data_IF_063531350725
#
_entry.id   IF_063531350725
#
_cell.length_a   1.000
_cell.length_b   1.000
_cell.length_c   1.000
_cell.angle_alpha   90.00
_cell.angle_beta   90.00
_cell.angle_gamma   90.00
#
_symmetry.space_group_name_H-M   'P 1'
#
loop_
_entity.id
_entity.type
_entity.pdbx_description
1 polymer ?
#
# COMPACT_ATOMS: atom_id res chain seq x y z
N UNK A 1 -9.50 45.50 14.79
CA UNK A 1 -10.29 44.64 14.58
C UNK A 1 -9.43 44.61 13.28
N UNK A 2 -8.36 44.64 12.40
CA UNK A 2 -7.54 44.91 11.28
C UNK A 2 -8.67 43.86 10.25
N UNK A 3 -8.95 44.72 9.16
CA UNK A 3 -9.74 43.96 7.88
C UNK A 3 -8.70 43.28 7.08
N UNK A 4 -8.40 42.04 6.75
CA UNK A 4 -7.49 41.88 5.67
C UNK A 4 -8.44 42.19 3.96
N UNK A 5 -8.00 42.49 2.97
CA UNK A 5 -8.49 42.24 1.71
C UNK A 5 -7.82 41.43 0.40
N UNK A 6 -7.95 41.13 -0.05
CA UNK A 6 -7.70 40.04 -1.11
C UNK A 6 -8.35 40.39 -2.44
N UNK A 7 -8.01 40.44 -3.94
CA UNK A 7 -7.95 40.49 -5.32
C UNK A 7 -9.50 39.39 -5.31
N UNK A 8 -10.46 39.77 -5.57
CA UNK A 8 -11.25 38.42 -6.21
C UNK A 8 -10.66 37.76 -7.50
N UNK A 9 -10.61 36.21 -7.79
CA UNK A 9 -10.05 35.73 -9.15
C UNK A 9 -11.03 35.91 -9.74
N UNK A 10 -10.77 36.27 -10.82
CA UNK A 10 -11.33 36.36 -12.38
C UNK A 10 -11.72 35.54 -12.98
N UNK A 11 -13.03 35.45 -12.89
CA UNK A 11 -14.08 34.43 -13.80
C UNK A 11 -14.37 36.37 -14.89
N UNK A 12 -14.00 36.65 -15.92
CA UNK A 12 -14.74 36.96 -17.11
C UNK A 12 -14.92 38.75 -17.24
N UNK A 13 -14.55 39.44 -15.66
CA UNK A 13 -14.56 40.75 -16.03
C UNK A 13 -13.33 41.76 -14.93
N UNK A 14 -13.55 42.88 -16.10
CA UNK A 14 -12.59 43.76 -16.12
C UNK A 14 -12.60 44.65 -14.28
N UNK A 15 -13.24 44.63 -13.58
CA UNK A 15 -13.29 45.20 -12.38
C UNK A 15 -12.80 44.49 -11.19
N UNK A 16 -11.69 45.51 -10.46
CA UNK A 16 -10.95 45.31 -9.66
C UNK A 16 -11.69 45.38 -8.13
N UNK A 17 -12.55 44.60 -8.11
CA UNK A 17 -12.99 43.82 -6.68
C UNK A 17 -12.50 43.36 -5.67
N UNK A 18 -11.78 44.17 -5.04
CA UNK A 18 -11.87 44.26 -3.51
C UNK A 18 -12.78 42.90 -2.45
N UNK A 19 -12.15 42.11 -1.84
CA UNK A 19 -13.06 41.17 -1.07
C UNK A 19 -12.67 40.91 0.54
N UNK A 20 -13.10 40.95 1.59
CA UNK A 20 -12.58 41.31 2.60
C UNK A 20 -12.86 39.81 3.00
N UNK A 21 -11.16 39.94 3.65
CA UNK A 21 -10.86 38.56 3.86
C UNK A 21 -10.86 38.20 5.36
N UNK A 22 -12.08 37.18 5.60
CA UNK A 22 -11.77 36.71 6.84
C UNK A 22 -11.16 36.12 7.37
N UNK A 23 -10.54 35.98 9.19
CA UNK A 23 -9.21 34.44 9.19
C UNK A 23 -10.21 33.52 9.67
N UNK A 24 -9.81 32.50 8.68
CA UNK A 24 -10.63 30.81 8.83
C UNK A 24 -9.71 30.19 9.58
N UNK A 25 -10.24 29.62 11.08
CA UNK A 25 -9.99 28.11 11.27
C UNK A 25 -9.28 27.53 10.87
N UNK A 26 -10.08 26.93 9.96
CA UNK A 26 -10.24 25.85 8.69
C UNK A 26 -9.13 26.10 7.92
N UNK A 27 -9.23 27.27 7.15
CA UNK A 27 -7.85 27.38 6.21
C UNK A 27 -6.60 27.32 7.25
N UNK A 28 -6.79 28.05 8.32
CA UNK A 28 -5.45 27.68 9.29
C UNK A 28 -4.80 25.65 9.37
N UNK A 29 -5.54 25.60 9.46
CA UNK A 29 -5.66 23.92 9.62
C UNK A 29 -4.98 23.18 8.15
N UNK A 30 -6.03 23.83 6.91
CA UNK A 30 -5.62 23.33 5.71
C UNK A 30 -4.07 23.71 5.94
N UNK A 31 -3.93 24.97 5.75
CA UNK A 31 -2.26 25.34 5.53
C UNK A 31 -1.24 24.80 6.36
N UNK A 32 -1.50 24.22 7.59
CA UNK A 32 -0.76 23.31 8.19
C UNK A 32 -0.69 21.67 8.06
N UNK A 33 -1.70 21.34 7.37
CA UNK A 33 -1.44 20.13 6.87
C UNK A 33 -0.88 20.33 5.55
N UNK A 34 -1.53 21.13 4.60
CA UNK A 34 -0.22 21.33 3.48
C UNK A 34 1.02 21.72 3.59
N UNK A 35 1.24 22.06 4.52
CA UNK A 35 2.98 22.37 5.12
C UNK A 35 3.76 20.87 5.59
N UNK A 36 2.63 20.35 6.32
CA UNK A 36 3.39 18.94 6.60
C UNK A 36 3.80 18.14 5.44
N UNK A 37 2.71 18.20 4.52
CA UNK A 37 2.60 17.51 3.35
C UNK A 37 4.06 17.27 2.69
N UNK A 38 3.56 19.07 2.15
CA UNK A 38 5.03 19.75 1.31
C UNK A 38 6.20 19.28 1.63
N UNK A 39 6.17 19.92 2.80
CA UNK A 39 7.76 19.76 3.43
C UNK A 39 8.00 18.57 4.86
N UNK A 40 7.65 17.00 4.01
CA UNK A 40 7.69 16.01 4.30
C UNK A 40 8.11 16.38 5.86
N UNK A 41 7.14 16.78 6.93
CA UNK A 41 7.89 17.23 7.91
C UNK A 41 6.84 16.03 8.97
N UNK A 42 7.36 15.15 9.78
CA UNK A 42 6.97 14.59 10.84
C UNK A 42 6.29 14.98 11.68
N UNK A 43 4.74 14.06 11.79
CA UNK A 43 3.34 14.69 12.65
C UNK A 43 4.08 15.17 13.41
N UNK A 44 4.80 14.77 14.65
CA UNK A 44 5.52 15.36 15.94
C UNK A 44 5.86 16.41 15.66
N UNK A 45 5.80 17.46 14.50
CA UNK A 45 6.68 18.40 14.67
C UNK A 45 5.63 19.65 15.36
N UNK A 46 3.90 19.26 15.15
CA UNK A 46 3.33 20.43 15.85
C UNK A 46 3.48 20.53 17.28
N UNK A 47 3.98 19.53 18.21
CA UNK A 47 4.58 19.11 19.63
C UNK A 47 5.77 19.92 19.95
N UNK A 48 6.29 20.53 18.61
CA UNK A 48 8.08 21.26 19.24
C UNK A 48 7.69 22.49 19.56
N UNK A 49 8.23 22.47 21.19
CA UNK A 49 8.28 23.88 21.31
C UNK A 49 8.28 25.24 20.45
N UNK A 50 9.36 25.18 19.81
CA UNK A 50 9.83 26.30 18.61
C UNK A 50 8.62 26.26 18.03
N UNK A 51 7.75 25.32 17.37
CA UNK A 51 6.83 25.70 16.71
C UNK A 51 5.56 26.35 16.84
N UNK A 52 5.29 25.95 18.72
CA UNK A 52 4.51 26.37 19.50
C UNK A 52 4.67 27.64 19.61
N UNK A 53 5.89 28.02 20.29
CA UNK A 53 6.08 29.58 20.74
C UNK A 53 5.92 30.75 19.56
N UNK A 54 6.40 29.94 18.18
CA UNK A 54 5.85 30.45 16.80
C UNK A 54 4.50 31.00 16.59
N UNK A 55 3.49 29.89 16.65
CA UNK A 55 1.81 30.04 16.32
C UNK A 55 1.41 31.00 17.44
N UNK A 56 2.04 30.49 18.98
CA UNK A 56 1.56 31.75 20.09
C UNK A 56 2.10 33.35 19.63
N UNK A 57 3.39 33.41 18.86
CA UNK A 57 3.49 34.71 18.47
C UNK A 57 2.68 35.08 17.12
N UNK A 58 2.14 34.19 16.32
CA UNK A 58 1.25 34.70 15.07
C UNK A 58 0.21 34.71 15.53
N UNK A 59 -0.62 34.70 16.60
CA UNK A 59 -1.94 33.93 17.44
C UNK A 59 -2.19 35.51 17.71
N UNK A 60 -1.28 36.37 18.43
CA UNK A 60 -1.31 37.53 18.68
C UNK A 60 -2.64 38.37 20.11
N UNK A 61 -2.49 37.53 21.39
CA UNK A 61 -3.71 38.98 22.65
C UNK A 61 -5.25 38.28 21.80
N UNK A 62 -5.63 37.17 22.63
CA UNK A 62 -7.18 37.12 22.58
C UNK A 62 -7.77 37.18 20.99
N UNK A 63 -7.02 37.17 20.26
CA UNK A 63 -8.46 37.59 18.88
C UNK A 63 -7.75 36.27 17.57
N UNK A 64 -7.18 35.27 17.75
CA UNK A 64 -6.88 34.41 16.97
C UNK A 64 -7.05 32.96 17.47
N UNK A 65 -7.99 32.23 17.58
CA UNK A 65 -8.47 30.79 18.09
C UNK A 65 -7.45 30.04 17.66
N UNK A 66 -6.68 29.93 17.24
CA UNK A 66 -6.27 28.52 16.34
C UNK A 66 -5.27 27.64 17.44
N UNK A 67 -5.69 26.95 18.20
CA UNK A 67 -5.27 26.23 18.73
C UNK A 67 -4.19 24.69 18.27
N UNK A 68 -2.80 24.65 18.27
CA UNK A 68 -2.15 24.18 17.44
C UNK A 68 -2.51 22.65 17.71
N UNK A 69 -3.11 21.94 16.81
CA UNK A 69 -3.80 20.34 16.74
C UNK A 69 -2.78 19.31 17.07
N UNK A 70 -3.21 18.22 17.98
CA UNK A 70 -2.37 17.11 17.94
C UNK A 70 -1.74 16.41 16.59
N UNK A 71 -0.79 15.92 17.06
CA UNK A 71 0.04 14.77 15.85
C UNK A 71 -1.20 13.85 14.80
N UNK A 72 -1.90 13.50 16.27
CA UNK A 72 -3.16 12.44 15.88
C UNK A 72 -4.17 13.21 15.45
N UNK A 73 -4.51 14.85 15.25
CA UNK A 73 -5.28 15.24 14.62
C UNK A 73 -4.94 15.22 12.86
N UNK A 74 -3.47 16.15 13.21
CA UNK A 74 -2.94 16.53 12.19
C UNK A 74 -2.98 15.00 11.28
N UNK A 75 -2.84 13.86 11.69
CA UNK A 75 -2.63 12.57 11.08
C UNK A 75 -3.87 12.32 10.38
N UNK A 76 -4.98 12.95 11.23
CA UNK A 76 -6.63 12.79 10.71
C UNK A 76 -6.51 13.42 9.51
N UNK A 77 -6.44 14.47 9.82
CA UNK A 77 -6.73 16.05 8.46
C UNK A 77 -6.06 15.47 7.53
N UNK A 78 -4.62 15.24 7.41
CA UNK A 78 -4.10 14.69 5.98
C UNK A 78 -4.36 13.42 5.40
N UNK A 79 -5.24 12.63 6.41
CA UNK A 79 -6.27 11.51 5.39
C UNK A 79 -7.20 11.70 4.63
N UNK A 80 -8.00 13.17 5.28
CA UNK A 80 -9.05 13.69 4.56
C UNK A 80 -8.76 14.54 3.48
N UNK A 81 -7.41 14.97 3.40
CA UNK A 81 -6.95 15.92 1.98
C UNK A 81 -6.51 14.40 0.95
N UNK A 82 -5.80 13.53 1.25
CA UNK A 82 -5.51 12.61 0.09
C UNK A 82 -6.84 11.75 -0.10
N UNK A 83 -7.74 11.03 0.28
CA UNK A 83 -8.53 10.37 0.27
C UNK A 83 -10.24 10.70 0.99
N UNK A 84 -10.73 11.38 0.62
CA UNK A 84 -11.92 11.55 1.03
C UNK A 84 -12.94 10.45 0.21
N UNK A 85 -13.13 9.06 0.92
CA UNK A 85 -13.94 8.14 0.55
C UNK A 85 -15.27 8.91 0.93
N UNK A 86 -16.19 8.90 -0.08
CA UNK A 86 -17.35 9.60 -0.16
C UNK A 86 -18.53 8.75 0.53
N UNK A 87 -18.25 7.40 0.87
CA UNK A 87 -18.86 6.56 1.90
C UNK A 87 -18.43 5.03 2.36
N UNK A 88 -18.85 4.26 3.35
CA UNK A 88 -18.13 3.54 3.57
C UNK A 88 -18.61 1.98 3.00
N UNK A 89 -19.31 1.95 1.62
CA UNK A 89 -19.80 0.81 1.15
C UNK A 89 -18.51 0.21 -0.10
N UNK A 90 -18.50 -1.14 0.37
CA UNK A 90 -17.27 -1.49 0.05
C UNK A 90 -17.24 -1.70 -1.64
N UNK A 91 -17.71 -1.42 -2.87
CA UNK A 91 -17.94 -0.98 -3.94
C UNK A 91 -17.38 0.39 -4.02
N UNK A 92 -17.64 1.23 -3.30
CA UNK A 92 -17.19 2.73 -3.47
C UNK A 92 -15.20 2.66 -3.41
N UNK A 93 -15.05 2.19 -1.96
CA UNK A 93 -13.67 1.56 -1.31
C UNK A 93 -12.91 0.51 -2.32
N UNK A 94 -13.58 -0.11 -3.30
CA UNK A 94 -12.44 -0.84 -4.51
C UNK A 94 -12.42 0.06 -5.53
N UNK A 95 -13.86 0.95 -5.74
CA UNK A 95 -12.92 2.15 -6.63
C UNK A 95 -12.36 2.79 -6.55
N UNK A 96 -11.82 3.54 -5.20
CA UNK A 96 -11.43 4.49 -5.07
C UNK A 96 -9.96 3.83 -5.07
N UNK A 97 -9.73 2.71 -3.96
CA UNK A 97 -8.46 1.80 -4.34
C UNK A 97 -7.79 1.59 -5.53
N UNK A 98 -8.66 1.25 -6.25
CA UNK A 98 -8.08 0.77 -8.16
C UNK A 98 -7.95 2.24 -8.75
N UNK A 99 -8.70 3.34 -8.55
CA UNK A 99 -7.68 4.88 -9.20
C UNK A 99 -6.82 5.42 -8.19
N UNK A 100 -6.44 5.26 -7.34
CA UNK A 100 -5.23 5.30 -6.43
C UNK A 100 -4.02 4.47 -7.14
N UNK A 101 -4.19 3.26 -7.06
CA UNK A 101 -2.99 2.26 -7.46
C UNK A 101 -2.95 2.49 -9.38
N UNK A 102 -4.16 3.06 -9.43
CA UNK A 102 -3.52 3.61 -11.09
C UNK A 102 -2.69 4.99 -10.97
N UNK A 103 -3.32 6.09 -10.21
CA UNK A 103 -2.86 6.93 -10.41
C UNK A 103 -1.05 7.02 -9.34
N UNK A 104 -0.85 5.75 -8.86
CA UNK A 104 0.52 5.64 -8.58
C UNK A 104 1.41 4.82 -9.50
N UNK A 105 1.13 4.38 -10.68
CA UNK A 105 1.32 3.62 -11.76
C UNK A 105 1.66 2.20 -11.09
N UNK A 106 0.60 1.47 -9.95
CA UNK A 106 0.90 0.53 -9.56
C UNK A 106 -0.16 -0.51 -10.38
N UNK A 107 0.47 -1.51 -11.06
CA UNK A 107 -0.12 -2.17 -12.10
C UNK A 107 -0.60 -3.57 -12.04
N UNK A 108 0.61 -4.29 -10.78
CA UNK A 108 0.40 -5.29 -10.26
C UNK A 108 0.55 -5.54 -8.56
N UNK A 109 -0.64 -5.56 -8.28
CA UNK A 109 -0.71 -5.60 -6.46
C UNK A 109 -0.80 -7.37 -6.51
N UNK A 110 0.25 -7.77 -5.49
CA UNK A 110 0.14 -8.88 -4.86
C UNK A 110 -0.55 -9.56 -3.60
N UNK A 111 -0.54 -8.16 -2.89
CA UNK A 111 -1.44 -9.16 -2.00
C UNK A 111 -2.14 -7.79 -1.24
N UNK A 112 -3.12 -7.90 -0.90
CA UNK A 112 -4.22 -6.45 0.08
C UNK A 112 -4.40 -7.35 1.41
N UNK A 113 -4.05 -6.33 2.36
CA UNK A 113 -4.68 -7.18 4.01
C UNK A 113 -5.75 -5.69 4.15
N UNK A 114 -6.96 -6.67 4.78
CA UNK A 114 -7.92 -5.42 5.11
C UNK A 114 -8.00 -6.07 6.46
N UNK A 115 -8.56 -5.23 7.44
CA UNK A 115 -9.37 -5.50 8.27
C UNK A 115 -10.58 -5.98 8.42
N UNK A 116 -11.11 -6.76 9.79
CA UNK A 116 -12.37 -7.63 10.27
C UNK A 116 -12.99 -6.52 9.98
N UNK A 117 -13.56 -5.98 8.87
CA UNK A 117 -14.72 -4.74 8.51
C UNK A 117 -15.62 -5.62 7.10
N UNK A 118 -17.01 -5.89 7.02
CA UNK A 118 -17.63 -6.28 6.19
C UNK A 118 -17.80 -5.37 4.86
N UNK A 119 -17.65 -4.09 4.87
CA UNK A 119 -17.14 -3.44 3.78
C UNK A 119 -15.92 -3.78 2.45
N UNK A 120 -14.98 -4.83 3.53
CA UNK A 120 -14.14 -5.30 2.86
C UNK A 120 -14.25 -6.24 2.11
N UNK A 121 -15.27 -7.56 2.61
CA UNK A 121 -15.81 -8.58 1.60
C UNK A 121 -15.66 -8.03 0.30
N UNK A 122 -16.62 -6.87 0.00
CA UNK A 122 -17.24 -6.40 -1.11
C UNK A 122 -16.19 -5.51 -1.72
N UNK A 123 -15.45 -5.10 -1.27
CA UNK A 123 -14.27 -4.27 -1.57
C UNK A 123 -13.34 -5.06 -2.62
N UNK A 124 -12.82 -6.30 -1.53
CA UNK A 124 -11.82 -7.75 -2.29
C UNK A 124 -12.43 -7.93 -2.90
N UNK A 125 -13.45 -8.39 -3.44
CA UNK A 125 -14.92 -9.03 -4.28
C UNK A 125 -14.44 -8.18 -5.46
N UNK A 126 -14.67 -7.10 -5.49
CA UNK A 126 -14.54 -6.09 -6.74
C UNK A 126 -13.05 -6.10 -6.75
N UNK A 127 -11.98 -5.96 -6.20
CA UNK A 127 -10.44 -6.16 -6.49
C UNK A 127 -10.05 -6.89 -7.48
N UNK A 128 -10.30 -8.20 -6.56
CA UNK A 128 -10.59 -9.02 -7.07
C UNK A 128 -10.94 -9.48 -8.64
N UNK A 129 -11.84 -9.15 -8.92
CA UNK A 129 -12.55 -9.26 -10.17
C UNK A 129 -11.57 -8.11 -11.41
N UNK A 130 -11.41 -7.54 -10.72
CA UNK A 130 -10.50 -6.18 -11.79
C UNK A 130 -8.91 -6.74 -11.71
N UNK A 131 -8.00 -7.15 -10.85
CA UNK A 131 -6.77 -7.70 -10.48
C UNK A 131 -6.56 -8.98 -11.03
N UNK A 132 -7.57 -9.96 -10.68
CA UNK A 132 -7.38 -10.90 -10.96
C UNK A 132 -7.35 -11.61 -12.55
N UNK A 133 -6.08 -11.55 -13.13
CA UNK A 133 -5.74 -12.89 -13.48
C UNK A 133 -5.19 -14.11 -12.17
N UNK A 134 -6.27 -15.01 -11.76
CA UNK A 134 -6.48 -15.31 -10.71
C UNK A 134 -5.30 -15.84 -10.02
N UNK A 135 -4.75 -15.72 -8.93
CA UNK A 135 -3.93 -16.77 -8.02
C UNK A 135 -2.99 -17.24 -8.90
N UNK A 136 -1.99 -15.96 -9.15
CA UNK A 136 -1.11 -15.94 -10.23
C UNK A 136 0.28 -16.92 -9.93
N UNK A 137 0.09 -17.60 -8.20
CA UNK A 137 1.41 -18.54 -7.83
C UNK A 137 0.30 -19.18 -6.92
N UNK A 138 -0.57 -20.06 -7.46
CA UNK A 138 -1.24 -21.28 -7.12
C UNK A 138 -0.44 -22.43 -7.15
N UNK A 139 0.19 -22.63 -8.34
CA UNK A 139 1.24 -23.85 -8.81
C UNK A 139 2.32 -23.61 -7.90
N UNK A 140 3.22 -22.61 -7.85
CA UNK A 140 4.43 -22.59 -6.98
C UNK A 140 4.13 -22.51 -5.31
N UNK A 141 2.90 -22.06 -4.97
CA UNK A 141 2.69 -22.09 -3.48
C UNK A 141 2.17 -24.15 -3.29
N UNK A 142 1.65 -24.82 -4.69
CA UNK A 142 1.50 -25.98 -4.10
C UNK A 142 2.88 -26.98 -4.56
N UNK A 143 3.64 -26.61 -5.36
CA UNK A 143 5.41 -26.98 -5.41
C UNK A 143 5.99 -27.28 -3.92
N UNK A 144 6.05 -25.63 -3.81
CA UNK A 144 6.82 -24.94 -2.38
C UNK A 144 6.10 -26.46 -1.00
N UNK A 145 4.62 -26.67 -0.99
CA UNK A 145 3.79 -27.26 0.13
C UNK A 145 3.95 -28.79 -0.12
N UNK A 146 4.29 -29.18 -1.44
CA UNK A 146 4.77 -30.61 -1.79
C UNK A 146 6.52 -30.45 -1.00
N UNK A 147 6.85 -30.07 -1.68
CA UNK A 147 8.45 -30.54 -1.05
C UNK A 147 8.91 -30.31 0.41
N UNK A 148 7.91 -29.21 0.60
CA UNK A 148 7.91 -29.42 2.57
C UNK A 148 6.79 -30.22 3.24
N UNK A 149 6.02 -30.96 2.96
CA UNK A 149 5.64 -31.74 3.62
C UNK A 149 6.09 -32.92 4.14
N UNK A 150 7.31 -32.98 3.73
CA UNK A 150 7.88 -34.45 4.14
C UNK A 150 9.97 -34.04 3.81
N UNK A 151 10.70 -34.71 5.11
CA UNK A 151 11.42 -34.71 4.89
C UNK A 151 11.90 -35.64 3.87
N UNK A 152 11.58 -36.52 3.34
CA UNK A 152 12.29 -36.84 2.11
C UNK A 152 12.00 -36.65 0.92
N UNK A 153 10.29 -35.84 1.23
CA UNK A 153 10.31 -34.81 -0.34
C UNK A 153 11.49 -34.01 -0.64
N UNK A 154 11.67 -33.06 0.50
CA UNK A 154 12.78 -31.77 0.49
C UNK A 154 14.16 -32.86 0.26
N UNK A 155 14.52 -34.26 0.73
CA UNK A 155 15.89 -34.62 0.53
C UNK A 155 15.86 -34.69 -1.23
N UNK A 156 14.75 -35.21 -1.87
CA UNK A 156 14.74 -35.36 -3.42
C UNK A 156 14.77 -34.18 -3.72
N UNK A 157 13.79 -33.08 -3.72
CA UNK A 157 14.69 -31.85 -4.13
C UNK A 157 15.60 -30.92 -4.07
N UNK A 158 16.85 -31.86 -2.85
CA UNK A 158 18.01 -31.13 -2.53
C UNK A 158 18.61 -31.97 -3.33
N UNK A 159 18.98 -33.23 -4.27
CA UNK A 159 19.49 -33.88 -5.16
C UNK A 159 19.14 -33.06 -6.34
N UNK A 160 18.17 -32.86 -6.54
CA UNK A 160 17.55 -31.70 -7.76
C UNK A 160 18.51 -30.84 -7.96
N UNK A 161 18.49 -29.80 -6.57
CA UNK A 161 19.43 -28.58 -7.28
C UNK A 161 20.72 -29.21 -6.98
N UNK A 162 21.19 -30.32 -6.49
CA UNK A 162 22.91 -30.49 -6.40
C UNK A 162 23.40 -30.95 -8.10
N UNK A 163 21.98 -31.56 -8.64
CA UNK A 163 21.93 -32.10 -10.02
C UNK A 163 22.25 -30.60 -11.00
N UNK A 164 21.35 -29.99 -11.11
CA UNK A 164 21.10 -28.81 -11.65
C UNK A 164 22.62 -27.75 -11.07
N UNK A 165 23.53 -28.24 -10.40
CA UNK A 165 24.18 -27.15 -9.68
C UNK A 165 23.88 -25.63 -9.45
N UNK A 166 22.79 -25.87 -8.82
CA UNK A 166 22.28 -24.17 -8.84
C UNK A 166 23.43 -23.84 -6.81
N UNK A 167 23.64 -22.98 -7.10
CA UNK A 167 24.68 -22.19 -5.95
C UNK A 167 24.15 -21.34 -5.17
N UNK A 168 22.82 -21.50 -4.77
CA UNK A 168 22.00 -21.25 -3.54
C UNK A 168 21.91 -21.10 -1.98
N UNK A 169 22.63 -20.46 -1.14
CA UNK A 169 22.93 -20.92 0.16
C UNK A 169 21.61 -21.18 0.96
N UNK A 170 20.21 -20.73 0.32
CA UNK A 170 18.64 -20.17 0.87
C UNK A 170 18.05 -20.82 0.73
N UNK A 171 17.21 -21.77 1.37
CA UNK A 171 15.73 -22.94 0.38
C UNK A 171 14.87 -22.40 0.20
N UNK A 172 13.85 -23.34 -0.05
CA UNK A 172 12.06 -22.77 -0.04
C UNK A 172 11.65 -22.41 1.25
N UNK A 173 10.93 -21.56 1.36
CA UNK A 173 9.92 -21.70 2.57
C UNK A 173 8.61 -21.15 1.95
N UNK A 174 7.95 -21.84 3.43
CA UNK A 174 6.33 -22.00 3.18
C UNK A 174 5.47 -20.30 3.38
N UNK A 175 4.59 -20.38 2.02
CA UNK A 175 3.65 -19.28 2.26
C UNK A 175 3.05 -19.31 3.98
N UNK A 176 2.59 -18.39 4.44
CA UNK A 176 1.94 -18.17 6.03
C UNK A 176 0.70 -16.88 5.17
N UNK A 177 -0.17 -17.42 5.31
CA UNK A 177 -1.35 -16.23 5.21
C UNK A 177 -2.12 -15.26 6.54
N UNK A 178 -1.12 -15.06 7.53
CA UNK A 178 -1.10 -14.46 8.71
C UNK A 178 -0.15 -13.13 8.49
N UNK A 179 1.05 -13.86 7.47
CA UNK A 179 2.63 -12.73 7.73
C UNK A 179 1.78 -11.96 6.30
N UNK A 180 2.10 -10.54 5.92
CA UNK A 180 1.97 -10.18 5.01
C UNK A 180 2.87 -10.10 3.99
N UNK A 181 4.30 -10.71 4.42
CA UNK A 181 5.73 -10.44 3.64
C UNK A 181 5.70 -12.01 3.33
N UNK A 182 5.46 -13.28 3.89
CA UNK A 182 5.39 -14.71 3.89
C UNK A 182 5.90 -15.21 2.17
N UNK A 183 4.18 -14.52 1.46
CA UNK A 183 4.24 -14.98 0.02
C UNK A 183 5.40 -14.13 -0.84
N UNK A 184 5.56 -13.30 -0.42
CA UNK A 184 6.72 -12.19 -1.63
C UNK A 184 7.92 -13.55 -0.89
N UNK A 185 8.39 -13.45 0.19
CA UNK A 185 9.50 -14.52 0.48
C UNK A 185 9.46 -15.82 -0.11
N UNK A 186 8.21 -16.25 0.05
CA UNK A 186 8.62 -17.75 -0.83
C UNK A 186 8.83 -17.88 -2.36
N UNK A 187 7.86 -16.66 -3.02
CA UNK A 187 8.17 -16.47 -4.65
C UNK A 187 9.73 -16.12 -4.61
N UNK A 188 10.07 -15.03 -3.61
CA UNK A 188 11.71 -14.91 -3.82
C UNK A 188 12.57 -15.60 -3.64
N UNK A 189 12.40 -16.68 -3.15
CA UNK A 189 13.40 -17.99 -2.75
C UNK A 189 12.94 -19.09 -3.93
N UNK A 190 11.64 -18.93 -4.48
CA UNK A 190 11.34 -20.51 -4.93
C UNK A 190 11.79 -20.00 -6.48
N UNK A 191 11.76 -18.78 -7.33
CA UNK A 191 12.30 -18.69 -8.31
C UNK A 191 13.43 -18.94 -8.83
N UNK A 192 14.49 -18.87 -7.55
CA UNK A 192 15.97 -19.03 -7.85
C UNK A 192 16.44 -21.13 -8.04
N UNK A 193 15.51 -21.46 -7.71
CA UNK A 193 15.08 -23.04 -8.09
C UNK A 193 14.15 -23.55 -9.62
N UNK A 194 13.60 -22.82 -10.13
CA UNK A 194 13.13 -23.28 -10.72
C UNK A 194 13.23 -24.21 -12.01
N UNK A 195 14.76 -24.51 -12.15
CA UNK A 195 14.92 -25.64 -12.50
C UNK A 195 15.27 -26.95 -11.97
N UNK A 196 15.03 -26.74 -10.46
CA UNK A 196 15.13 -27.61 -9.78
C UNK A 196 13.61 -28.38 -9.28
N UNK A 197 12.64 -27.42 -9.70
CA UNK A 197 11.27 -27.81 -9.89
C UNK A 197 11.31 -28.58 -11.03
N UNK A 198 11.28 -28.21 -12.26
CA UNK A 198 10.90 -28.98 -13.71
C UNK A 198 11.83 -30.26 -13.38
N UNK A 199 12.94 -30.28 -12.74
CA UNK A 199 13.74 -31.80 -12.95
C UNK A 199 12.87 -33.17 -11.77
N UNK A 200 12.47 -31.89 -10.95
CA UNK A 200 11.27 -32.54 -9.76
C UNK A 200 10.43 -33.61 -10.73
N UNK A 201 10.10 -32.41 -11.62
CA UNK A 201 8.36 -33.13 -12.44
C UNK A 201 8.86 -34.18 -13.03
N UNK A 202 10.24 -34.39 -13.72
CA UNK A 202 10.92 -35.43 -14.50
C UNK A 202 11.12 -36.79 -13.71
N UNK A 203 11.36 -36.47 -12.72
CA UNK A 203 12.26 -37.43 -11.39
C UNK A 203 11.04 -37.73 -10.53
N UNK A 204 10.58 -37.52 -10.15
CA UNK A 204 9.23 -37.61 -9.10
C UNK A 204 7.56 -37.60 -9.76
N UNK A 205 7.03 -39.09 -10.09
CA UNK A 205 5.48 -39.02 -10.73
C UNK A 205 4.71 -38.79 -9.99
N UNK A 206 4.85 -38.51 -8.45
CA UNK A 206 4.09 -37.88 -7.48
C UNK A 206 4.14 -36.56 -7.29
N UNK A 207 5.02 -35.62 -7.97
CA UNK A 207 5.05 -34.41 -7.71
C UNK A 207 4.24 -33.61 -9.03
N UNK A 208 4.41 -34.57 -9.91
CA UNK A 208 3.34 -34.26 -11.16
C UNK A 208 1.96 -34.17 -10.73
N UNK A 209 1.46 -32.98 -11.51
CA UNK A 209 0.15 -32.54 -10.56
C UNK A 209 -0.50 -31.18 -11.88
N UNK A 210 -2.27 -31.37 -12.24
CA UNK A 210 -2.53 -30.21 -12.66
C UNK A 210 -2.30 -28.88 -11.93
N UNK A 211 -1.30 -28.67 -11.03
CA UNK A 211 -1.25 -27.43 -10.71
C UNK A 211 0.36 -27.09 -10.06
N UNK A 212 1.32 -28.19 -10.93
CA UNK A 212 2.92 -27.81 -11.32
C UNK A 212 2.84 -26.59 -11.62
N UNK A 213 3.54 -26.01 -11.01
CA UNK A 213 4.01 -24.54 -11.96
C UNK A 213 4.87 -24.62 -13.67
N UNK A 214 4.12 -23.94 -13.85
CA UNK A 214 4.29 -23.69 -15.70
C UNK A 214 5.02 -22.62 -15.95
N UNK A 215 5.22 -22.30 -16.77
CA UNK A 215 6.02 -20.86 -17.59
C UNK A 215 5.52 -19.59 -17.35
N UNK A 216 4.40 -19.18 -17.45
CA UNK A 216 3.57 -18.10 -16.88
C UNK A 216 3.48 -18.04 -15.43
N UNK A 217 3.66 -18.64 -14.91
CA UNK A 217 3.79 -18.71 -13.31
C UNK A 217 5.34 -18.50 -12.44
N UNK A 218 6.27 -18.92 -13.33
CA UNK A 218 7.59 -18.52 -12.89
C UNK A 218 8.01 -17.17 -13.70
N UNK A 219 7.16 -16.64 -14.84
CA UNK A 219 7.35 -15.38 -15.14
C UNK A 219 6.63 -14.28 -14.41
N UNK A 220 5.26 -14.23 -14.05
CA UNK A 220 4.47 -13.71 -12.79
C UNK A 220 5.20 -13.61 -11.84
N UNK A 221 6.32 -14.21 -11.03
CA UNK A 221 6.88 -14.32 -9.97
C UNK A 221 8.12 -13.97 -9.73
N UNK A 222 8.82 -14.11 -11.24
CA UNK A 222 10.00 -12.36 -11.47
C UNK A 222 9.29 -11.23 -11.85
N UNK A 223 9.06 -10.67 -10.40
CA UNK A 223 9.15 -9.39 -10.31
C UNK A 223 10.16 -8.26 -10.54
#
# INVERSE_FOLDING_TARGET
MTLAFKLKDKFGDNSSQLVCESFSLEGCREALVEMIIVDELPFKFVNGKGFKKFVDKLTCGNHTRFVVPSQFTVARDVLKFFCPIENHKGDTIGKTIEKNLKDWGIERVMTLTVDNASSNDTAVAYLLKRFNKGLLFGGIRYAVRFIRSSPARFLKFKKCIELEKIACKSYVCLDVPTRWNSTYMMLEAAVKFEKAFDRLEDEDAAYRHDMSPNKEDWTNARI
#
